data_IF_947833395188
#
_entry.id   IF_947833395188
#
_cell.length_a   1.000
_cell.length_b   1.000
_cell.length_c   1.000
_cell.angle_alpha   90.00
_cell.angle_beta   90.00
_cell.angle_gamma   90.00
#
_symmetry.space_group_name_H-M   'P 1'
#
loop_
_entity.id
_entity.type
_entity.pdbx_description
1 polymer ?
#
# COMPACT_ATOMS: atom_id res chain seq x y z
N UNK A 1 4.87 28.68 -1.88
CA UNK A 1 4.70 26.86 -1.71
C UNK A 1 6.30 26.70 -2.16
N UNK A 2 6.26 25.21 -2.12
CA UNK A 2 7.34 25.15 -2.35
C UNK A 2 7.43 23.86 -3.31
N UNK A 3 5.85 23.21 -3.47
CA UNK A 3 6.09 22.36 -4.94
C UNK A 3 4.28 22.06 -4.85
N UNK A 4 3.02 21.58 -5.99
CA UNK A 4 2.51 20.94 -5.49
C UNK A 4 2.21 19.59 -6.66
N UNK A 5 1.68 18.55 -5.84
CA UNK A 5 1.89 17.39 -6.30
C UNK A 5 0.35 17.02 -6.71
N UNK A 6 0.11 16.23 -8.26
CA UNK A 6 -1.67 16.68 -8.64
C UNK A 6 -1.56 14.51 -8.05
N UNK A 7 -2.50 14.26 -7.01
CA UNK A 7 -2.94 12.64 -6.90
C UNK A 7 -4.61 12.93 -7.72
N UNK A 8 -4.62 11.34 -8.10
CA UNK A 8 -5.95 11.29 -8.41
C UNK A 8 -7.05 11.12 -7.05
N UNK A 9 -7.79 12.24 -7.00
CA UNK A 9 -8.87 11.98 -5.99
C UNK A 9 -10.11 11.14 -6.35
N UNK A 10 -10.88 10.30 -5.52
CA UNK A 10 -12.02 9.50 -5.72
C UNK A 10 -13.44 10.71 -6.16
N UNK A 11 -13.53 11.45 -6.30
CA UNK A 11 -14.18 12.34 -7.46
C UNK A 11 -13.71 12.76 -8.35
N UNK A 12 -12.49 12.06 -9.06
CA UNK A 12 -12.18 12.19 -10.46
C UNK A 12 -11.45 13.15 -11.09
N UNK A 13 -11.61 14.16 -10.48
CA UNK A 13 -10.76 15.52 -10.67
C UNK A 13 -8.93 15.59 -10.20
N UNK A 14 -7.98 15.81 -10.75
CA UNK A 14 -7.20 15.75 -9.89
C UNK A 14 -6.70 17.25 -8.54
N UNK A 15 -6.00 16.77 -7.91
CA UNK A 15 -5.98 17.58 -6.28
C UNK A 15 -4.57 17.44 -6.27
N UNK A 16 -4.32 19.16 -6.54
CA UNK A 16 -3.12 19.92 -6.32
C UNK A 16 -2.80 19.70 -4.57
N UNK A 17 -1.71 18.90 -4.04
CA UNK A 17 -1.46 18.54 -2.45
C UNK A 17 -0.64 19.76 -2.63
N UNK A 18 -0.53 20.66 -1.90
CA UNK A 18 0.34 22.04 -1.65
C UNK A 18 1.06 21.49 -0.25
N UNK A 19 2.32 21.35 -0.71
CA UNK A 19 3.59 21.94 0.13
C UNK A 19 4.62 23.14 0.87
N UNK A 20 4.90 23.18 2.15
CA UNK A 20 5.45 24.58 2.41
C UNK A 20 7.06 24.21 2.44
N UNK A 21 7.99 25.07 2.60
CA UNK A 21 9.43 24.89 2.71
C UNK A 21 9.59 24.46 4.13
N UNK A 22 9.54 25.09 4.87
CA UNK A 22 10.10 25.05 6.37
C UNK A 22 9.68 23.26 7.02
N UNK A 23 8.41 23.27 7.48
CA UNK A 23 7.65 22.08 8.00
C UNK A 23 8.08 20.66 6.91
N UNK A 24 8.03 21.00 5.45
CA UNK A 24 8.16 19.87 4.81
C UNK A 24 9.78 19.42 4.95
N UNK A 25 10.62 20.50 4.71
CA UNK A 25 12.17 20.26 4.35
C UNK A 25 12.69 19.01 5.72
N UNK A 26 12.38 20.11 6.72
CA UNK A 26 12.66 19.79 8.25
C UNK A 26 12.43 18.20 8.45
N UNK A 27 11.25 17.98 7.72
CA UNK A 27 10.71 16.49 8.40
C UNK A 27 11.26 15.28 7.38
N UNK A 28 11.37 15.57 6.07
CA UNK A 28 11.86 14.55 5.41
C UNK A 28 13.22 14.66 5.45
N UNK A 29 14.36 15.78 5.97
CA UNK A 29 15.48 15.37 5.76
C UNK A 29 15.42 14.82 7.51
N UNK A 30 14.54 15.04 8.44
CA UNK A 30 14.67 14.21 10.02
C UNK A 30 14.30 12.95 9.46
N UNK A 31 12.97 12.38 8.76
CA UNK A 31 12.71 10.97 8.42
C UNK A 31 14.32 10.21 7.45
N UNK A 32 14.67 11.14 6.65
CA UNK A 32 15.64 10.33 6.13
C UNK A 32 16.85 10.30 6.95
N UNK A 33 17.13 10.96 7.99
CA UNK A 33 17.97 10.24 8.91
C UNK A 33 18.08 9.63 10.01
N UNK A 34 16.78 9.07 10.31
CA UNK A 34 16.09 8.27 11.66
C UNK A 34 15.37 7.48 11.05
N UNK A 35 14.87 7.58 10.25
CA UNK A 35 14.07 6.28 9.67
C UNK A 35 15.02 5.32 9.03
N UNK A 36 15.56 5.65 8.11
CA UNK A 36 16.17 5.36 7.11
C UNK A 36 17.68 5.23 7.31
N UNK A 37 18.29 5.76 8.40
CA UNK A 37 19.42 5.88 8.83
C UNK A 37 20.57 6.38 7.77
N UNK A 38 20.01 7.48 7.41
CA UNK A 38 21.18 7.92 5.84
C UNK A 38 22.33 8.99 6.82
N UNK A 39 23.26 8.76 6.72
CA UNK A 39 24.94 9.06 6.75
C UNK A 39 25.12 9.84 5.62
N UNK A 40 25.97 10.83 5.77
CA UNK A 40 26.65 11.84 4.38
C UNK A 40 27.58 10.88 3.93
N UNK A 41 28.32 9.73 4.05
CA UNK A 41 29.01 8.65 3.51
C UNK A 41 28.17 7.84 2.68
N UNK A 42 27.07 7.23 3.33
CA UNK A 42 26.17 6.24 2.23
C UNK A 42 25.87 7.07 0.94
N UNK A 43 25.60 5.54 0.02
CA UNK A 43 25.39 5.68 -1.20
C UNK A 43 23.61 5.07 -1.06
N UNK A 44 22.71 5.83 -1.23
CA UNK A 44 21.33 5.76 -1.14
C UNK A 44 20.75 5.85 -2.23
N UNK A 45 20.31 4.66 -2.63
CA UNK A 45 19.07 4.78 -3.31
C UNK A 45 17.61 4.25 -3.52
N UNK A 46 16.63 5.54 -3.75
CA UNK A 46 15.37 5.32 -4.25
C UNK A 46 14.84 5.02 -5.61
N UNK A 47 14.32 3.83 -5.98
CA UNK A 47 14.03 3.31 -6.94
C UNK A 47 12.51 3.32 -6.89
N UNK A 48 12.09 5.21 -7.09
CA UNK A 48 10.94 5.37 -7.04
C UNK A 48 11.20 6.44 -8.70
N UNK A 49 9.69 6.80 -9.25
CA UNK A 49 9.94 7.72 -10.13
C UNK A 49 10.17 9.34 -9.38
N UNK A 50 10.68 10.13 -9.35
CA UNK A 50 10.70 11.89 -9.40
C UNK A 50 8.87 12.31 -9.68
N UNK A 51 7.94 11.78 -10.33
CA UNK A 51 6.88 12.32 -10.01
C UNK A 51 6.01 12.33 -9.44
N UNK A 52 6.54 10.75 -8.10
CA UNK A 52 5.75 10.71 -6.80
C UNK A 52 6.57 11.09 -5.55
N UNK A 53 5.55 11.16 -4.94
CA UNK A 53 5.91 12.02 -3.29
C UNK A 53 7.15 11.55 -2.75
N UNK A 54 7.23 10.15 -3.28
CA UNK A 54 8.38 9.11 -2.78
C UNK A 54 9.83 9.55 -3.05
N UNK A 55 9.77 10.15 -4.79
CA UNK A 55 10.38 11.30 -5.46
C UNK A 55 11.35 12.41 -4.99
N UNK A 56 10.21 12.97 -4.73
CA UNK A 56 10.33 14.15 -3.91
C UNK A 56 11.12 14.27 -2.70
N UNK A 57 9.97 13.74 -1.52
CA UNK A 57 10.82 13.29 -0.16
C UNK A 57 12.08 12.34 -0.04
N UNK A 58 12.24 11.68 -1.05
CA UNK A 58 13.42 10.37 -0.74
C UNK A 58 14.31 10.50 -1.74
N UNK A 59 14.03 10.85 -3.14
CA UNK A 59 15.04 10.74 -4.13
C UNK A 59 16.39 12.33 -3.87
N UNK A 60 15.30 12.98 -3.92
CA UNK A 60 15.72 15.00 -4.17
C UNK A 60 15.77 15.40 -2.54
N UNK A 61 14.88 15.62 -1.84
CA UNK A 61 15.00 16.47 -0.99
C UNK A 61 15.34 16.14 0.17
N UNK A 62 14.95 14.74 0.98
CA UNK A 62 14.90 14.34 2.07
C UNK A 62 16.87 14.01 2.33
N UNK A 63 17.54 12.91 1.39
CA UNK A 63 18.79 12.26 1.07
C UNK A 63 19.87 13.83 1.06
N UNK A 64 19.11 14.98 -0.02
CA UNK A 64 20.46 16.11 -0.60
C UNK A 64 20.18 16.87 0.72
N UNK A 65 19.25 17.10 1.36
CA UNK A 65 19.23 17.84 2.75
C UNK A 65 20.72 17.46 3.62
N UNK A 66 20.92 15.59 3.67
CA UNK A 66 21.44 15.38 4.68
C UNK A 66 22.62 15.33 3.94
N UNK A 67 23.17 15.92 2.34
CA UNK A 67 24.70 16.01 1.60
C UNK A 67 24.76 14.30 1.55
N UNK A 68 24.28 13.16 1.49
CA UNK A 68 24.31 11.70 1.31
C UNK A 68 24.33 11.92 -0.42
N UNK A 69 25.19 10.73 -1.11
CA UNK A 69 25.14 10.35 -2.41
C UNK A 69 23.59 10.14 -2.81
N UNK A 70 23.00 10.05 -3.65
CA UNK A 70 21.61 9.91 -4.01
C UNK A 70 21.64 9.10 -5.39
N UNK A 71 21.31 8.15 -5.64
CA UNK A 71 21.07 7.14 -7.06
C UNK A 71 19.79 7.67 -7.72
N UNK A 72 19.69 8.30 -9.17
CA UNK A 72 18.52 8.03 -10.07
C UNK A 72 19.23 7.46 -11.09
N UNK A 73 18.00 5.96 -11.31
CA UNK A 73 17.67 5.66 -12.30
C UNK A 73 16.74 6.03 -13.70
N UNK A 74 17.45 6.34 -15.15
CA UNK A 74 16.40 6.07 -15.61
C UNK A 74 16.27 5.01 -16.73
N UNK A 75 14.81 4.43 -16.86
CA UNK A 75 14.68 3.20 -17.30
C UNK A 75 13.57 2.28 -16.43
N UNK A 76 13.60 0.60 -17.00
CA UNK A 76 12.77 -0.10 -16.18
C UNK A 76 13.69 -0.94 -15.64
N UNK A 77 13.15 -1.55 -14.32
CA UNK A 77 14.24 -3.11 -14.11
C UNK A 77 14.12 -3.76 -14.93
N UNK A 78 13.85 -4.41 -15.78
CA UNK A 78 14.14 -5.26 -16.75
C UNK A 78 14.45 -4.97 -17.78
N UNK A 79 15.30 -3.58 -18.14
CA UNK A 79 15.96 -3.35 -19.20
C UNK A 79 17.20 -2.76 -18.99
N UNK A 80 18.39 -3.37 -19.52
CA UNK A 80 18.54 -4.65 -20.69
C UNK A 80 18.25 -5.52 -20.52
N UNK A 81 18.41 -6.05 -18.77
CA UNK A 81 18.13 -7.35 -18.80
C UNK A 81 17.49 -7.31 -17.54
N UNK A 82 16.87 -8.45 -16.90
CA UNK A 82 16.51 -8.27 -15.48
C UNK A 82 17.24 -8.43 -14.28
N UNK A 83 18.58 -8.13 -14.68
CA UNK A 83 19.55 -8.11 -13.83
C UNK A 83 20.34 -6.66 -13.27
N UNK A 84 20.09 -5.69 -13.91
CA UNK A 84 20.12 -4.26 -14.04
C UNK A 84 20.28 -3.78 -13.33
N UNK A 85 19.49 -3.85 -11.92
CA UNK A 85 19.05 -2.93 -10.91
C UNK A 85 20.57 -3.29 -9.69
N UNK A 86 20.80 -4.87 -9.65
CA UNK A 86 21.62 -5.56 -9.04
C UNK A 86 22.95 -4.93 -9.35
N UNK A 87 23.10 -5.03 -11.00
CA UNK A 87 24.39 -4.72 -11.82
C UNK A 87 24.84 -2.98 -11.21
N UNK A 88 23.52 -2.27 -10.90
CA UNK A 88 23.54 -0.83 -10.56
C UNK A 88 24.09 -0.98 -9.16
N UNK A 89 23.49 -1.54 -8.19
CA UNK A 89 23.60 -1.85 -7.08
C UNK A 89 25.01 -1.71 -6.60
N UNK A 90 25.22 -2.80 -7.29
CA UNK A 90 26.94 -3.21 -7.48
C UNK A 90 27.82 -2.49 -7.58
N UNK A 91 27.76 -1.92 -8.75
CA UNK A 91 28.33 -0.40 -10.06
C UNK A 91 28.73 0.78 -9.17
N UNK A 92 27.68 0.68 -7.56
CA UNK A 92 27.88 2.12 -7.02
C UNK A 92 27.52 1.99 -5.88
N UNK A 93 28.40 0.91 -5.32
CA UNK A 93 28.24 0.62 -3.78
C UNK A 93 27.03 0.92 -3.26
N UNK A 94 25.68 0.56 -3.64
CA UNK A 94 24.79 1.42 -2.91
C UNK A 94 24.30 0.44 -1.10
N UNK A 95 24.56 1.12 -0.41
CA UNK A 95 24.56 1.12 1.07
C UNK A 95 22.87 0.82 1.15
N UNK A 96 22.05 1.81 0.65
CA UNK A 96 20.38 2.13 1.26
C UNK A 96 19.76 1.43 0.24
N UNK A 97 18.76 0.95 0.07
CA UNK A 97 17.92 0.61 -1.23
C UNK A 97 16.40 0.54 -0.81
N UNK A 98 15.73 1.17 -1.53
CA UNK A 98 14.81 1.80 -1.42
C UNK A 98 13.69 1.88 -2.61
N UNK A 99 12.46 0.75 -1.89
CA UNK A 99 11.63 0.04 -3.15
C UNK A 99 10.37 -0.21 -2.82
N UNK A 100 9.57 -0.45 -4.07
CA UNK A 100 8.61 -1.05 -3.62
C UNK A 100 7.84 -2.39 -3.37
N UNK A 101 6.87 -3.02 -2.91
CA UNK A 101 6.58 -4.05 -2.88
C UNK A 101 6.36 -4.77 -4.08
N UNK A 102 5.74 -3.77 -5.01
CA UNK A 102 5.36 -4.63 -6.32
C UNK A 102 6.32 -4.87 -7.22
N UNK A 103 7.62 -3.84 -7.26
CA UNK A 103 8.88 -4.39 -7.34
C UNK A 103 9.55 -5.62 -6.87
N UNK A 104 9.50 -5.67 -5.38
CA UNK A 104 10.08 -6.95 -4.87
C UNK A 104 9.03 -8.12 -5.29
N UNK A 105 7.74 -8.01 -5.59
CA UNK A 105 7.29 -9.25 -5.70
C UNK A 105 7.77 -9.75 -7.09
N UNK A 106 7.85 -8.75 -8.27
CA UNK A 106 8.76 -8.81 -9.64
C UNK A 106 9.89 -9.61 -9.41
N UNK A 107 11.16 -8.92 -8.80
CA UNK A 107 12.15 -10.03 -8.84
C UNK A 107 11.52 -11.35 -8.00
N UNK A 108 11.14 -11.23 -7.01
CA UNK A 108 10.74 -12.86 -6.82
C UNK A 108 10.26 -13.74 -7.72
N UNK A 109 9.00 -13.27 -8.32
CA UNK A 109 8.86 -14.08 -9.62
C UNK A 109 9.77 -13.84 -10.87
N UNK A 110 10.80 -13.36 -11.10
CA UNK A 110 11.89 -13.71 -12.17
C UNK A 110 12.70 -14.60 -11.52
N UNK A 111 13.16 -14.50 -10.04
CA UNK A 111 14.13 -16.02 -9.66
C UNK A 111 15.13 -15.37 -8.69
N UNK A 112 15.38 -16.13 -7.85
CA UNK A 112 16.67 -15.33 -7.05
C UNK A 112 18.01 -15.50 -7.83
N UNK A 113 18.14 -16.01 -9.17
CA UNK A 113 19.66 -16.44 -9.41
C UNK A 113 19.89 -14.40 -10.66
N UNK A 114 18.86 -13.71 -10.57
CA UNK A 114 19.15 -12.71 -11.01
C UNK A 114 19.96 -11.99 -9.81
N UNK A 115 19.08 -11.61 -8.47
CA UNK A 115 20.35 -10.90 -7.67
C UNK A 115 21.29 -11.88 -7.39
N UNK A 116 21.80 -12.97 -7.13
CA UNK A 116 22.76 -13.95 -6.62
C UNK A 116 24.05 -13.85 -7.92
N UNK A 117 23.71 -13.22 -8.90
CA UNK A 117 24.88 -13.07 -10.46
C UNK A 117 25.44 -11.94 -9.43
N UNK A 118 25.43 -10.94 -8.81
CA UNK A 118 26.15 -9.44 -8.61
C UNK A 118 26.43 -9.57 -6.66
N UNK A 119 27.46 -8.99 -6.54
CA UNK A 119 28.24 -8.43 -5.65
C UNK A 119 27.61 -7.35 -5.29
N UNK A 120 26.20 -7.30 -4.22
CA UNK A 120 25.79 -5.79 -3.52
C UNK A 120 25.89 -6.39 -1.89
N UNK A 121 25.45 -5.33 -1.60
CA UNK A 121 25.79 -5.71 0.39
C UNK A 121 24.67 -4.27 1.03
N UNK A 122 23.77 -4.70 1.03
CA UNK A 122 22.28 -3.50 1.82
C UNK A 122 22.70 -3.59 2.96
N UNK A 123 23.36 -2.38 3.92
CA UNK A 123 23.09 -2.54 5.18
C UNK A 123 21.44 -2.24 5.73
N UNK A 124 20.89 -1.55 4.86
CA UNK A 124 19.59 -1.05 5.26
C UNK A 124 18.59 -0.79 4.11
N UNK A 125 17.13 -1.31 4.03
CA UNK A 125 16.70 -1.74 2.81
C UNK A 125 15.54 -0.91 3.61
N UNK A 126 14.19 -0.37 2.41
CA UNK A 126 12.71 -0.01 2.74
C UNK A 126 11.92 -0.23 1.88
N UNK A 127 10.72 -0.56 2.40
CA UNK A 127 9.53 -0.64 1.54
C UNK A 127 8.26 0.50 1.50
N UNK A 128 7.90 0.88 0.33
CA UNK A 128 6.79 1.97 0.38
C UNK A 128 5.63 1.88 -0.66
N UNK A 129 4.65 2.29 -0.40
CA UNK A 129 3.63 2.77 -0.88
C UNK A 129 2.41 1.43 -1.05
N UNK A 130 2.21 0.41 -0.90
CA UNK A 130 1.53 -0.38 -0.33
C UNK A 130 2.07 -1.15 0.14
N UNK A 131 0.90 -2.06 0.98
CA UNK A 131 1.14 -3.39 1.91
C UNK A 131 2.01 -4.18 1.51
N UNK A 132 3.21 -4.48 2.08
CA UNK A 132 3.99 -6.17 1.73
C UNK A 132 3.67 -7.09 2.34
N UNK A 133 3.49 -8.17 1.24
CA UNK A 133 3.11 -9.28 2.14
C UNK A 133 4.21 -9.98 2.83
N UNK A 134 4.23 -10.76 3.61
CA UNK A 134 4.92 -11.37 4.65
C UNK A 134 6.30 -12.60 3.78
N UNK A 135 5.66 -13.33 2.83
CA UNK A 135 6.28 -14.08 2.05
C UNK A 135 6.91 -12.95 0.96
N UNK A 136 6.38 -11.80 0.73
CA UNK A 136 7.57 -11.54 -0.06
C UNK A 136 8.52 -10.31 0.73
N UNK A 137 8.19 -9.93 1.79
CA UNK A 137 9.39 -9.58 2.80
C UNK A 137 10.69 -10.38 3.07
N UNK A 138 10.13 -11.79 3.46
CA UNK A 138 10.90 -12.73 3.69
C UNK A 138 11.71 -13.35 2.82
N UNK A 139 11.43 -13.15 1.47
CA UNK A 139 11.84 -13.45 0.43
C UNK A 139 13.03 -12.22 -0.04
N UNK A 140 12.54 -10.52 0.25
CA UNK A 140 13.67 -9.83 0.26
C UNK A 140 14.62 -10.08 1.40
N UNK A 141 13.84 -10.64 2.19
CA UNK A 141 15.08 -10.04 3.71
C UNK A 141 16.32 -11.50 3.37
N UNK A 142 15.93 -12.63 2.95
CA UNK A 142 16.91 -13.76 2.72
C UNK A 142 17.33 -13.41 1.15
N UNK A 143 16.98 -13.04 0.43
CA UNK A 143 18.01 -13.07 -0.87
C UNK A 143 18.45 -11.42 -1.30
N UNK A 144 17.79 -10.61 -1.12
CA UNK A 144 18.40 -9.65 -0.90
C UNK A 144 19.41 -8.89 0.38
N UNK A 145 18.66 -8.75 1.50
CA UNK A 145 18.97 -8.55 2.17
C UNK A 145 20.39 -9.42 2.96
N UNK A 146 20.70 -10.61 2.78
CA UNK A 146 21.37 -11.66 3.08
C UNK A 146 20.69 -12.20 4.61
N UNK A 147 19.66 -11.91 4.67
CA UNK A 147 19.22 -12.19 6.23
C UNK A 147 20.01 -11.43 7.70
N UNK A 148 21.04 -9.71 6.80
CA UNK A 148 21.41 -8.92 7.99
C UNK A 148 21.05 -7.52 7.76
N UNK A 149 20.89 -7.10 6.39
CA UNK A 149 19.88 -5.91 5.98
C UNK A 149 18.98 -5.72 7.06
N UNK A 150 18.81 -4.64 7.53
CA UNK A 150 17.45 -3.72 8.32
C UNK A 150 16.52 -3.64 7.30
N UNK A 151 15.07 -3.88 7.84
CA UNK A 151 13.98 -3.48 6.76
C UNK A 151 12.98 -3.21 7.45
N UNK A 152 13.09 -1.47 6.79
CA UNK A 152 11.92 -0.62 7.30
C UNK A 152 10.59 -0.56 6.53
N UNK A 153 9.57 -1.04 6.72
CA UNK A 153 8.07 -0.91 5.66
C UNK A 153 7.68 0.38 6.44
N UNK A 154 7.51 1.41 5.37
CA UNK A 154 6.84 3.05 5.31
C UNK A 154 5.97 3.34 5.01
N UNK A 155 4.71 3.28 6.15
CA UNK A 155 3.05 3.96 5.87
C UNK A 155 3.16 5.36 5.87
N UNK A 156 2.97 6.21 4.55
CA UNK A 156 2.97 7.63 4.17
C UNK A 156 2.51 7.85 3.50
N UNK A 157 1.58 9.17 3.25
CA UNK A 157 0.66 9.41 2.15
C UNK A 157 1.20 10.62 1.05
N UNK A 158 0.98 11.04 0.03
CA UNK A 158 1.46 12.66 -0.41
C UNK A 158 1.28 13.65 0.38
N UNK A 159 0.05 13.75 0.98
CA UNK A 159 -0.53 14.67 1.85
C UNK A 159 -0.28 14.80 3.52
N UNK A 160 1.10 13.52 3.68
CA UNK A 160 1.96 13.34 4.86
C UNK A 160 2.91 14.03 4.20
N UNK A 161 3.75 14.29 3.40
CA UNK A 161 5.03 14.81 3.45
C UNK A 161 5.88 13.90 3.26
N UNK A 162 5.87 12.97 4.49
CA UNK A 162 6.66 11.71 4.96
C UNK A 162 6.49 10.69 5.64
N UNK A 163 7.45 10.44 6.13
CA UNK A 163 7.01 8.59 6.99
C UNK A 163 5.95 8.91 8.32
N UNK A 164 5.37 8.61 8.19
CA UNK A 164 4.29 8.39 9.71
C UNK A 164 4.21 7.29 10.79
N UNK A 165 4.23 6.31 10.37
CA UNK A 165 4.56 5.08 10.69
C UNK A 165 5.28 4.07 10.33
N UNK A 166 6.30 3.60 11.11
CA UNK A 166 7.52 2.87 10.54
C UNK A 166 7.52 1.71 11.83
N UNK A 167 8.91 0.99 11.34
CA UNK A 167 10.14 0.49 12.29
C UNK A 167 11.26 1.08 12.24
N UNK A 168 11.57 1.65 13.56
CA UNK A 168 12.68 2.13 13.79
C UNK A 168 13.79 1.42 14.00
N UNK A 169 14.64 0.98 13.13
CA UNK A 169 16.17 0.38 13.21
C UNK A 169 16.81 0.48 14.52
N UNK A 170 16.95 -0.76 14.96
CA UNK A 170 17.40 -0.78 16.20
C UNK A 170 16.89 -0.44 17.37
N UNK A 171 15.58 -0.19 17.69
CA UNK A 171 14.42 0.28 18.54
C UNK A 171 13.79 -0.67 18.73
N UNK A 172 12.90 -1.10 17.43
CA UNK A 172 12.16 -2.55 17.67
C UNK A 172 12.51 -3.51 16.57
N UNK A 173 11.88 -4.61 17.04
CA UNK A 173 12.28 -5.61 16.07
C UNK A 173 11.69 -5.85 14.25
N UNK A 174 11.78 -6.02 13.70
CA UNK A 174 11.13 -6.09 12.50
C UNK A 174 10.10 -6.98 12.61
N UNK A 175 8.93 -6.48 11.69
CA UNK A 175 7.87 -7.63 11.46
C UNK A 175 7.06 -7.80 10.46
N UNK A 176 7.23 -8.56 9.67
CA UNK A 176 6.68 -9.24 8.30
C UNK A 176 5.34 -8.57 8.38
N UNK A 177 4.73 -7.71 7.06
CA UNK A 177 3.63 -7.11 7.14
C UNK A 177 2.87 -6.27 7.82
N UNK A 178 3.93 -5.57 8.55
CA UNK A 178 3.66 -4.40 9.63
C UNK A 178 4.64 -3.19 9.02
N UNK A 179 3.61 -2.21 9.54
CA UNK A 179 4.53 -0.98 8.93
C UNK A 179 4.65 -0.56 10.28
N UNK A 180 5.08 -1.24 11.31
CA UNK A 180 5.79 -1.03 12.48
C UNK A 180 4.88 0.12 13.45
N UNK A 181 5.75 1.07 14.25
CA UNK A 181 5.31 1.58 15.42
C UNK A 181 5.03 3.26 14.94
N UNK A 182 4.57 4.45 15.56
CA UNK A 182 4.26 5.69 15.01
C UNK A 182 6.19 6.22 15.06
N UNK A 183 6.04 6.97 14.00
CA UNK A 183 7.43 7.85 14.02
C UNK A 183 7.30 8.94 15.19
N UNK A 184 8.89 8.99 16.09
CA UNK A 184 8.82 10.34 16.67
C UNK A 184 7.72 11.47 16.77
N UNK A 185 6.97 12.00 17.35
CA UNK A 185 6.38 12.76 17.21
C UNK A 185 4.67 12.54 16.61
N UNK A 186 4.39 11.87 16.18
CA UNK A 186 3.63 11.19 15.19
C UNK A 186 2.24 10.59 16.19
N UNK A 187 1.29 11.10 16.62
CA UNK A 187 0.21 10.14 17.28
C UNK A 187 -0.84 9.56 16.37
N UNK A 188 -0.43 8.26 15.51
CA UNK A 188 -2.29 7.98 14.84
C UNK A 188 -2.58 7.40 16.06
N UNK A 189 -3.94 7.14 15.75
CA UNK A 189 -4.94 6.46 16.20
C UNK A 189 -5.75 5.71 15.46
N UNK A 190 -6.54 4.58 16.21
CA UNK A 190 -7.62 4.33 15.16
C UNK A 190 -9.19 4.57 16.04
N UNK A 191 -9.85 4.72 14.95
CA UNK A 191 -11.48 5.56 15.14
C UNK A 191 -12.36 4.15 14.75
N UNK A 192 -13.34 4.48 15.46
CA UNK A 192 -15.00 3.48 14.95
C UNK A 192 -15.30 4.37 13.63
N UNK A 193 -16.21 4.01 12.75
CA UNK A 193 -17.18 5.00 11.80
C UNK A 193 -18.31 5.79 12.62
N UNK A 194 -18.15 5.58 14.12
CA UNK A 194 -18.88 7.10 14.63
C UNK A 194 -18.33 7.95 15.35
N UNK A 195 -16.56 8.11 14.71
CA UNK A 195 -15.91 8.70 15.16
C UNK A 195 -15.45 8.75 16.33
N UNK A 196 -15.51 7.78 17.32
CA UNK A 196 -14.94 7.41 18.62
C UNK A 196 -13.33 6.96 18.76
N UNK A 197 -12.62 6.98 19.32
CA UNK A 197 -11.33 6.67 19.37
C UNK A 197 -11.46 5.30 20.22
N UNK A 198 -10.86 4.09 19.29
CA UNK A 198 -10.92 2.90 19.72
C UNK A 198 -10.26 2.83 21.07
N UNK A 199 -9.94 1.83 21.78
CA UNK A 199 -8.99 1.22 22.36
C UNK A 199 -7.56 0.95 21.71
N UNK A 200 -6.79 1.28 22.35
CA UNK A 200 -5.31 1.19 21.47
C UNK A 200 -4.97 -0.13 21.59
N UNK A 201 -4.56 -0.95 20.98
CA UNK A 201 -3.63 -2.24 20.74
C UNK A 201 -4.79 -3.46 21.24
N UNK A 202 -5.77 -3.05 20.17
CA UNK A 202 -7.35 -3.76 20.36
C UNK A 202 -7.20 -5.44 19.34
N UNK A 203 -6.80 -5.09 18.37
CA UNK A 203 -6.48 -5.87 17.51
C UNK A 203 -7.43 -6.35 16.69
N UNK A 204 -8.64 -4.91 16.57
CA UNK A 204 -9.77 -4.28 15.99
C UNK A 204 -9.08 -3.21 14.73
N UNK A 205 -10.03 -3.80 13.87
CA UNK A 205 -9.42 -3.06 12.65
C UNK A 205 -10.87 -1.64 12.80
N UNK A 206 -10.03 -0.29 12.26
CA UNK A 206 -10.85 0.59 12.34
C UNK A 206 -10.19 1.64 11.64
N UNK A 207 -10.62 3.09 11.45
CA UNK A 207 -9.98 4.03 10.45
C UNK A 207 -8.86 4.68 11.27
N UNK A 208 -7.93 4.80 10.22
CA UNK A 208 -6.10 5.36 10.68
C UNK A 208 -6.68 6.92 10.82
N UNK A 209 -6.58 8.06 11.58
CA UNK A 209 -5.90 8.91 11.69
C UNK A 209 -4.99 9.28 12.67
N UNK A 210 -4.56 10.38 12.55
CA UNK A 210 -3.74 11.55 12.95
C UNK A 210 -3.95 12.33 13.98
N UNK A 211 -4.17 12.20 15.65
CA UNK A 211 -4.31 13.44 16.36
C UNK A 211 -3.80 14.47 16.30
N UNK A 212 -2.22 14.83 15.64
CA UNK A 212 -1.85 15.93 15.87
C UNK A 212 -1.17 16.35 14.79
N UNK A 213 -1.22 17.90 14.27
CA UNK A 213 -0.54 18.06 13.54
C UNK A 213 0.79 17.86 13.50
N UNK A 214 1.63 17.47 12.41
CA UNK A 214 3.09 17.32 12.17
C UNK A 214 3.95 17.85 10.97
N UNK A 215 4.98 18.85 10.91
CA UNK A 215 6.09 19.54 9.69
C UNK A 215 5.23 19.23 9.10
N UNK A 216 5.20 17.91 8.59
CA UNK A 216 5.31 17.71 7.21
C UNK A 216 4.19 17.58 5.84
N UNK A 217 2.97 17.97 6.86
CA UNK A 217 1.57 17.31 6.57
C UNK A 217 1.52 18.51 5.59
N UNK A 218 0.73 18.45 4.40
CA UNK A 218 0.00 19.39 3.52
C UNK A 218 -0.68 20.48 3.68
N UNK A 219 -0.46 21.61 3.43
CA UNK A 219 -1.05 22.75 3.78
C UNK A 219 -2.90 23.41 3.35
N UNK A 220 -2.37 22.86 2.07
CA UNK A 220 -4.26 23.04 1.38
C UNK A 220 -4.36 22.00 0.04
N UNK A 221 -5.24 21.92 -0.47
CA UNK A 221 -5.46 21.55 -1.46
C UNK A 221 -5.75 22.62 -2.81
N UNK A 222 -4.70 22.63 -3.58
CA UNK A 222 -4.24 24.14 -4.04
C UNK A 222 -5.66 24.50 -5.21
N UNK A 223 -5.97 26.29 -4.88
CA UNK A 223 -7.19 26.54 -4.98
C UNK A 223 -8.79 25.91 -4.98
N UNK A 224 -8.48 25.36 -3.51
CA UNK A 224 -9.94 24.77 -3.42
C UNK A 224 -9.59 24.41 -1.64
N UNK A 225 -9.42 25.02 -0.59
CA UNK A 225 -9.37 24.90 0.65
C UNK A 225 -10.58 24.63 1.08
N UNK A 226 -11.58 24.16 0.55
CA UNK A 226 -12.50 23.34 0.68
C UNK A 226 -12.97 21.99 0.82
N UNK A 227 -12.60 21.90 -0.47
CA UNK A 227 -11.43 20.26 -0.52
C UNK A 227 -10.64 19.67 0.34
N UNK A 228 -9.91 20.73 0.96
CA UNK A 228 -9.14 19.91 1.78
C UNK A 228 -9.74 20.07 3.45
N UNK A 229 -10.62 20.92 3.79
CA UNK A 229 -11.53 20.61 4.69
C UNK A 229 -12.55 19.58 4.34
N UNK A 230 -12.99 18.57 3.43
CA UNK A 230 -14.05 17.78 3.35
C UNK A 230 -13.77 16.63 3.06
N UNK A 231 -12.46 16.40 2.44
CA UNK A 231 -11.58 15.33 2.34
C UNK A 231 -10.77 14.93 4.07
N UNK A 232 -10.09 16.00 4.61
CA UNK A 232 -9.03 14.54 5.49
C UNK A 232 -9.65 15.58 6.94
N UNK A 233 -10.18 16.17 7.11
CA UNK A 233 -11.06 17.01 8.80
C UNK A 233 -12.40 16.91 8.69
N UNK A 234 -13.42 16.66 7.46
CA UNK A 234 -14.99 17.13 8.18
C UNK A 234 -15.07 15.60 9.09
N UNK A 235 -14.73 14.18 8.63
CA UNK A 235 -15.46 13.45 8.92
C UNK A 235 -15.23 13.11 10.92
N UNK A 236 -14.08 13.72 11.41
CA UNK A 236 -14.10 13.30 12.89
C UNK A 236 -13.12 14.35 13.58
N UNK A 237 -13.73 15.71 12.63
CA UNK A 237 -12.89 16.80 13.22
C UNK A 237 -14.14 17.64 13.84
N UNK A 238 -13.99 19.20 14.84
CA UNK A 238 -15.15 19.74 15.13
C UNK A 238 -14.95 21.20 13.94
N UNK A 239 -15.08 21.75 12.28
CA UNK A 239 -14.67 22.10 11.49
C UNK A 239 -14.69 23.73 12.18
N UNK A 240 -15.08 23.90 13.26
CA UNK A 240 -15.61 25.24 13.28
C UNK A 240 -14.53 25.54 14.74
N UNK A 241 -14.15 24.63 15.24
CA UNK A 241 -13.36 25.15 17.02
C UNK A 241 -11.94 25.57 16.10
N UNK A 242 -11.52 26.34 17.08
CA UNK A 242 -10.37 27.25 17.19
C UNK A 242 -9.17 26.56 17.93
N UNK A 243 -9.82 25.21 18.62
CA UNK A 243 -8.36 24.33 19.07
C UNK A 243 -8.25 23.19 18.40
N UNK A 244 -7.19 23.20 18.11
CA UNK A 244 -6.29 22.34 17.20
C UNK A 244 -6.52 21.25 17.91
N UNK A 245 -6.64 20.58 19.03
CA UNK A 245 -7.37 19.41 19.66
C UNK A 245 -8.13 18.57 19.18
N UNK A 246 -9.17 19.55 18.54
CA UNK A 246 -10.64 19.17 17.82
C UNK A 246 -10.42 18.84 16.28
N UNK A 247 -9.12 18.46 15.81
CA UNK A 247 -8.54 18.78 14.35
C UNK A 247 -7.71 17.17 14.65
N UNK A 248 -9.19 16.38 13.74
CA UNK A 248 -8.29 14.99 13.67
C UNK A 248 -8.17 14.87 12.31
N UNK A 249 -6.65 14.56 11.38
CA UNK A 249 -6.53 14.18 10.54
C UNK A 249 -7.02 12.52 9.56
N UNK A 250 -7.71 12.22 8.63
CA UNK A 250 -8.31 11.14 8.29
C UNK A 250 -7.35 10.93 7.53
N UNK A 251 -6.84 9.93 7.06
CA UNK A 251 -6.06 9.12 6.60
C UNK A 251 -6.72 8.32 5.04
N UNK A 252 -7.80 7.82 5.43
CA UNK A 252 -9.13 6.93 4.30
C UNK A 252 -7.90 5.73 4.68
N UNK A 253 -7.22 5.83 5.36
CA UNK A 253 -6.79 4.02 5.33
C UNK A 253 -7.70 3.03 6.35
N UNK A 254 -7.79 2.02 6.08
CA UNK A 254 -8.31 1.08 7.36
C UNK A 254 -7.05 0.17 7.93
N UNK A 255 -6.92 0.83 9.65
CA UNK A 255 -5.99 0.03 10.13
C UNK A 255 -6.03 -0.94 11.18
N UNK A 256 -4.99 -1.70 11.88
CA UNK A 256 -5.16 -2.39 12.84
C UNK A 256 -4.30 -2.24 14.03
N UNK A 257 -3.95 -1.77 15.40
CA UNK A 257 -3.58 -1.70 16.32
C UNK A 257 -3.74 -2.90 17.03
N UNK A 258 -2.51 -3.40 16.55
CA UNK A 258 -2.14 -5.00 16.98
C UNK A 258 -2.04 -4.86 18.21
N UNK A 259 -2.20 -6.21 19.42
CA UNK A 259 -2.05 -6.59 20.75
C UNK A 259 -0.26 -5.89 20.85
N UNK A 260 0.51 -6.35 20.33
CA UNK A 260 1.68 -6.29 20.82
C UNK A 260 2.76 -4.50 20.07
N UNK A 261 1.56 -3.63 19.96
CA UNK A 261 1.49 -2.14 19.84
C UNK A 261 1.86 -1.89 18.38
N UNK A 262 2.28 -2.91 17.43
CA UNK A 262 2.43 -2.41 15.86
C UNK A 262 1.22 -2.32 15.29
N UNK A 263 1.27 -1.21 14.47
CA UNK A 263 0.13 -0.79 13.30
C UNK A 263 -0.05 -1.90 12.16
N UNK A 264 -0.66 -2.35 11.54
CA UNK A 264 -0.87 -2.93 10.65
C UNK A 264 -2.34 -2.23 9.47
N UNK A 265 -1.35 -1.91 8.32
CA UNK A 265 -2.61 -0.90 7.44
C UNK A 265 -3.20 -2.36 6.84
N UNK A 266 -4.32 -1.83 6.50
CA UNK A 266 -5.33 -3.31 5.43
C UNK A 266 -5.37 -2.18 3.97
N UNK A 267 -4.85 -1.18 3.82
CA UNK A 267 -5.05 -1.04 2.48
C UNK A 267 -6.26 0.83 2.31
N UNK A 268 -6.62 1.15 1.58
CA UNK A 268 -7.21 2.22 1.24
C UNK A 268 -8.97 1.48 1.82
N UNK A 269 -9.40 2.41 2.56
CA UNK A 269 -11.00 2.27 3.06
C UNK A 269 -11.80 1.80 1.96
N UNK A 270 -11.83 2.32 0.53
CA UNK A 270 -12.42 1.99 -0.05
C UNK A 270 -11.83 0.84 -0.56
N UNK A 271 -11.38 0.13 -0.32
CA UNK A 271 -10.69 -1.10 -0.71
C UNK A 271 -10.84 -2.48 0.81
N UNK A 272 -11.64 -1.75 1.78
CA UNK A 272 -11.76 -2.82 2.79
C UNK A 272 -13.31 -2.73 2.99
N UNK A 273 -13.35 -4.19 3.62
CA UNK A 273 -14.77 -4.59 3.58
C UNK A 273 -15.57 -4.94 4.87
N UNK A 274 -16.20 -4.53 5.05
CA UNK A 274 -16.81 -5.05 6.95
C UNK A 274 -17.82 -6.58 6.53
N UNK A 275 -17.43 -7.43 7.28
CA UNK A 275 -18.00 -8.82 7.13
C UNK A 275 -18.66 -9.12 8.19
N UNK A 276 -19.88 -9.16 8.72
CA UNK A 276 -20.00 -9.75 10.34
C UNK A 276 -19.30 -8.74 11.13
N UNK A 277 -19.09 -7.83 11.21
CA UNK A 277 -18.38 -6.54 12.02
C UNK A 277 -16.89 -6.84 11.52
N UNK A 278 -16.36 -7.54 11.51
CA UNK A 278 -14.68 -7.64 11.15
C UNK A 278 -14.17 -6.78 9.87
N UNK A 279 -13.48 -6.04 9.44
CA UNK A 279 -13.02 -5.33 8.43
C UNK A 279 -11.74 -6.05 8.03
N UNK A 280 -12.12 -6.41 6.76
CA UNK A 280 -10.85 -7.93 5.99
C UNK A 280 -10.21 -6.54 4.40
N UNK A 281 -9.02 -5.94 4.57
CA UNK A 281 -8.60 -5.67 3.36
C UNK A 281 -8.77 -6.84 2.36
N UNK A 282 -9.16 -5.97 1.19
CA UNK A 282 -9.39 -7.04 -0.12
C UNK A 282 -7.91 -7.73 -0.62
N UNK A 283 -6.61 -6.98 0.01
CA UNK A 283 -5.43 -7.76 -0.14
C UNK A 283 -5.04 -8.88 0.39
N UNK A 284 -5.21 -8.78 1.29
CA UNK A 284 -5.05 -9.96 2.69
C UNK A 284 -5.88 -10.93 2.09
N UNK A 285 -7.11 -11.02 1.47
CA UNK A 285 -7.83 -11.78 0.83
C UNK A 285 -6.92 -12.10 -0.48
N UNK A 286 -7.09 -11.49 -1.15
CA UNK A 286 -5.85 -11.58 -2.54
C UNK A 286 -5.11 -12.71 -2.14
N UNK A 287 -4.03 -12.42 -1.36
CA UNK A 287 -2.93 -12.62 -0.66
C UNK A 287 -3.37 -14.02 -0.36
N UNK A 288 -4.19 -14.79 0.15
CA UNK A 288 -4.52 -16.18 0.36
C UNK A 288 -4.77 -17.17 -0.10
N UNK A 289 -5.84 -15.92 -1.50
CA UNK A 289 -6.26 -16.78 -2.87
C UNK A 289 -4.88 -17.07 -3.50
N UNK A 290 -3.69 -16.45 -3.72
CA UNK A 290 -2.64 -16.28 -4.27
C UNK A 290 -1.69 -17.52 -3.99
N UNK A 291 -2.00 -18.25 -2.65
CA UNK A 291 -1.29 -19.47 -2.17
C UNK A 291 -1.47 -20.48 -2.76
N UNK A 292 -2.77 -20.52 -3.18
CA UNK A 292 -2.91 -21.45 -4.24
C UNK A 292 -2.55 -21.77 -5.77
N UNK A 293 -1.42 -22.85 -5.77
CA UNK A 293 -0.46 -22.90 -7.22
C UNK A 293 -0.88 -22.39 -8.21
N UNK A 294 -2.51 -23.06 -8.34
CA UNK A 294 -3.52 -23.04 -9.51
C UNK A 294 -3.78 -21.77 -9.80
N UNK A 295 -3.94 -20.71 -9.04
CA UNK A 295 -3.90 -19.32 -9.44
C UNK A 295 -3.34 -18.56 -9.72
N UNK A 296 -3.35 -17.99 -10.97
CA UNK A 296 -2.56 -16.67 -11.45
C UNK A 296 -2.55 -15.19 -11.33
N UNK A 297 -3.85 -14.80 -10.54
CA UNK A 297 -4.09 -13.74 -9.73
C UNK A 297 -5.70 -13.72 -9.62
N UNK A 298 -5.77 -13.18 -8.31
CA UNK A 298 -7.17 -13.19 -8.48
C UNK A 298 -7.05 -11.47 -7.62
N UNK A 299 -8.45 -11.01 -7.44
CA UNK A 299 -9.27 -10.38 -6.72
C UNK A 299 -10.07 -10.00 -6.79
N UNK A 300 -10.73 -9.28 -5.15
CA UNK A 300 -11.64 -9.34 -4.22
C UNK A 300 -12.26 -8.23 -4.41
N UNK A 301 -13.58 -8.52 -4.52
CA UNK A 301 -14.94 -7.18 -4.47
C UNK A 301 -15.71 -7.75 -3.54
N UNK A 302 -16.27 -6.77 -2.53
CA UNK A 302 -17.92 -6.31 -1.64
C UNK A 302 -18.66 -6.34 -1.98
N UNK A 303 -19.65 -8.18 -2.10
CA UNK A 303 -20.77 -8.09 -1.85
C UNK A 303 -21.78 -7.95 -0.99
N UNK A 304 -22.85 -7.15 -0.80
CA UNK A 304 -23.91 -6.82 -0.21
C UNK A 304 -24.48 -8.46 0.11
N UNK A 305 -24.47 -8.23 1.64
CA UNK A 305 -25.54 -9.65 2.36
C UNK A 305 -26.24 -8.43 3.33
N UNK A 306 -27.17 -9.45 3.73
CA UNK A 306 -28.20 -8.56 4.36
C UNK A 306 -28.58 -8.75 6.33
N UNK A 307 -27.43 -10.25 6.33
CA UNK A 307 -27.04 -10.25 7.02
C UNK A 307 -25.82 -9.94 8.06
N UNK A 308 -24.42 -10.00 7.00
CA UNK A 308 -23.12 -10.01 7.23
C UNK A 308 -23.05 -8.74 7.04
N UNK A 309 -23.84 -7.77 6.19
CA UNK A 309 -23.20 -6.32 5.93
C UNK A 309 -22.30 -6.64 4.14
N UNK A 310 -21.30 -7.40 3.97
CA UNK A 310 -20.79 -7.66 3.25
C UNK A 310 -20.17 -9.33 3.09
N UNK A 311 -19.74 -9.51 2.16
CA UNK A 311 -18.96 -10.93 2.07
C UNK A 311 -18.53 -11.09 1.11
N UNK A 312 -17.27 -11.58 0.89
CA UNK A 312 -15.93 -11.25 -0.46
C UNK A 312 -16.69 -12.17 -1.55
N UNK A 313 -16.71 -11.52 -2.82
CA UNK A 313 -16.63 -12.62 -3.57
C UNK A 313 -14.89 -12.80 -4.18
N UNK A 314 -14.43 -13.67 -4.40
CA UNK A 314 -13.33 -13.84 -5.08
C UNK A 314 -13.16 -13.79 -6.79
N UNK A 315 -12.41 -13.09 -7.76
CA UNK A 315 -12.32 -13.32 -8.95
C UNK A 315 -10.74 -13.90 -9.08
N UNK A 316 -10.90 -15.02 -10.08
CA UNK A 316 -9.25 -15.37 -10.40
C UNK A 316 -9.05 -15.70 -11.40
N UNK A 317 -8.14 -15.58 -12.21
CA UNK A 317 -7.57 -16.21 -13.19
C UNK A 317 -7.27 -17.67 -12.95
N UNK A 318 -6.99 -18.58 -13.60
CA UNK A 318 -6.16 -19.83 -13.49
C UNK A 318 -5.00 -19.53 -14.27
N UNK A 319 -4.04 -20.43 -13.87
CA UNK A 319 -2.83 -20.07 -15.01
C UNK A 319 -3.01 -20.86 -16.20
N UNK A 320 -2.22 -20.56 -17.20
CA UNK A 320 -2.23 -21.48 -18.21
C UNK A 320 -2.15 -23.29 -18.46
N UNK A 321 -3.38 -23.52 -18.96
CA UNK A 321 -3.39 -25.14 -19.06
C UNK A 321 -3.68 -25.92 -17.55
N UNK A 322 -4.27 -24.77 -16.83
CA UNK A 322 -4.71 -25.18 -16.05
C UNK A 322 -6.41 -25.27 -16.18
N UNK A 323 -6.92 -26.75 -15.76
CA UNK A 323 -8.42 -26.66 -16.06
C UNK A 323 -9.72 -26.04 -14.85
N UNK A 324 -10.55 -25.20 -14.47
CA UNK A 324 -11.50 -25.09 -13.72
C UNK A 324 -11.88 -25.98 -12.95
N UNK A 325 -12.15 -26.22 -11.50
CA UNK A 325 -12.66 -27.33 -11.20
C UNK A 325 -13.28 -26.97 -9.60
N UNK A 326 -14.26 -27.67 -8.96
CA UNK A 326 -14.69 -27.62 -7.91
C UNK A 326 -13.53 -28.03 -7.06
N UNK A 327 -12.52 -28.64 -6.70
CA UNK A 327 -11.23 -28.93 -6.55
C UNK A 327 -10.25 -27.69 -5.85
N UNK A 328 -10.18 -26.96 -7.35
CA UNK A 328 -9.89 -25.81 -6.93
C UNK A 328 -10.37 -24.53 -6.36
N UNK A 329 -12.11 -24.62 -6.57
CA UNK A 329 -12.82 -23.94 -5.54
C UNK A 329 -12.34 -23.92 -4.12
N UNK A 330 -12.32 -25.49 -3.94
CA UNK A 330 -12.90 -25.69 -2.59
C UNK A 330 -11.35 -25.43 -1.67
N UNK A 331 -9.64 -25.20 -2.70
CA UNK A 331 -8.59 -25.15 -2.38
C UNK A 331 -8.48 -23.57 -1.99
N UNK A 332 -9.19 -22.76 -3.04
CA UNK A 332 -9.12 -21.48 -2.72
C UNK A 332 -10.17 -21.06 -1.17
N UNK A 333 -11.41 -21.51 -1.06
CA UNK A 333 -11.61 -21.48 0.08
C UNK A 333 -10.90 -21.72 1.57
N UNK A 334 -10.50 -22.96 1.55
CA UNK A 334 -10.14 -23.82 2.62
C UNK A 334 -8.39 -22.64 2.92
N UNK A 335 -7.65 -21.96 1.92
CA UNK A 335 -6.97 -21.41 1.79
C UNK A 335 -7.06 -20.14 2.48
N UNK A 336 -8.40 -19.27 2.62
CA UNK A 336 -8.37 -18.35 3.09
C UNK A 336 -9.49 -18.17 4.79
N UNK A 337 -9.75 -19.97 4.79
CA UNK A 337 -10.44 -20.07 6.03
C UNK A 337 -8.92 -20.40 6.82
N UNK A 338 -8.18 -20.93 6.35
CA UNK A 338 -6.66 -21.06 7.06
C UNK A 338 -5.97 -19.63 7.50
N UNK A 339 -5.69 -19.16 6.42
CA UNK A 339 -4.90 -18.10 6.86
C UNK A 339 -5.09 -16.40 7.53
N UNK A 340 -7.03 -16.58 7.39
CA UNK A 340 -7.44 -15.25 8.03
C UNK A 340 -8.45 -15.88 8.92
N UNK A 341 -9.56 -16.54 8.39
CA UNK A 341 -10.11 -17.49 9.44
C UNK A 341 -11.87 -17.47 8.31
N UNK A 342 -12.95 -18.31 9.27
CA UNK A 342 -14.33 -18.80 8.80
C UNK A 342 -14.48 -16.87 8.36
N UNK A 343 -14.61 -16.16 9.22
CA UNK A 343 -15.35 -15.18 9.25
C UNK A 343 -15.40 -14.08 7.78
N UNK A 344 -13.92 -14.81 7.25
CA UNK A 344 -13.11 -14.30 5.62
C UNK A 344 -13.60 -15.19 4.65
N UNK A 345 -14.44 -16.40 4.71
CA UNK A 345 -14.71 -17.14 3.99
C UNK A 345 -15.62 -16.47 2.63
N UNK A 346 -15.04 -16.62 1.21
CA UNK A 346 -15.82 -16.43 -0.26
C UNK A 346 -17.03 -16.97 -0.16
N UNK A 347 -18.00 -15.68 -0.27
CA UNK A 347 -19.51 -16.39 -1.01
C UNK A 347 -19.35 -16.74 -2.15
N UNK A 348 -18.54 -16.30 -3.27
CA UNK A 348 -18.38 -16.49 -4.45
C UNK A 348 -16.45 -16.98 -4.92
N UNK A 349 -16.67 -18.21 -5.82
CA UNK A 349 -15.43 -17.88 -6.75
C UNK A 349 -15.51 -17.87 -7.76
N UNK A 350 -15.24 -16.82 -8.56
CA UNK A 350 -15.64 -16.72 -9.91
C UNK A 350 -14.02 -16.78 -10.98
N UNK A 351 -14.25 -17.68 -11.69
CA UNK A 351 -13.17 -18.15 -12.49
C UNK A 351 -13.15 -17.48 -14.35
N UNK A 352 -12.36 -16.33 -14.18
CA UNK A 352 -12.43 -15.45 -15.27
C UNK A 352 -11.06 -15.05 -15.53
N UNK A 353 -11.28 -15.21 -17.70
CA UNK A 353 -9.91 -15.63 -18.56
C UNK A 353 -9.47 -14.00 -18.21
N UNK A 354 -9.55 -13.10 -17.80
CA UNK A 354 -9.05 -11.47 -17.03
C UNK A 354 -9.67 -10.78 -16.39
N UNK A 355 -8.83 -9.62 -15.77
CA UNK A 355 -9.44 -9.00 -14.99
C UNK A 355 -9.61 -7.77 -15.74
N UNK A 356 -10.15 -6.42 -15.10
CA UNK A 356 -10.52 -5.35 -15.54
C UNK A 356 -9.51 -5.05 -15.16
N UNK A 357 -8.32 -4.51 -15.97
CA UNK A 357 -7.35 -3.82 -15.82
C UNK A 357 -7.23 -2.50 -16.66
N UNK A 358 -6.60 -1.25 -15.81
CA UNK A 358 -6.15 -0.29 -16.73
C UNK A 358 -4.84 -0.75 -17.65
N UNK A 359 -5.07 0.08 -18.92
CA UNK A 359 -3.67 0.24 -19.17
C UNK A 359 -2.18 0.10 -18.65
N UNK A 360 -2.73 0.82 -17.18
CA UNK A 360 -0.93 0.55 -16.50
C UNK A 360 -0.94 -0.61 -15.67
N UNK A 361 -2.15 -1.70 -15.77
CA UNK A 361 -2.10 -2.69 -15.13
C UNK A 361 -2.77 -2.90 -13.94
N UNK A 362 -3.16 -1.79 -13.19
CA UNK A 362 -3.90 -1.36 -12.14
C UNK A 362 -5.24 -2.36 -12.52
N UNK A 363 -5.68 -3.03 -11.42
CA UNK A 363 -6.93 -3.48 -11.40
C UNK A 363 -8.03 -2.89 -10.94
N UNK A 364 -9.32 -2.60 -11.78
CA UNK A 364 -10.30 -1.84 -11.26
C UNK A 364 -11.73 -2.36 -10.37
N UNK A 365 -10.93 -2.59 -9.15
CA UNK A 365 -12.00 -3.41 -8.33
C UNK A 365 -13.39 -2.82 -8.18
N UNK A 366 -13.36 -1.79 -8.19
CA UNK A 366 -14.75 -0.67 -8.04
C UNK A 366 -15.56 -1.48 -9.13
N UNK A 367 -15.33 -1.84 -10.27
CA UNK A 367 -16.05 -2.91 -11.27
C UNK A 367 -16.53 -3.98 -11.34
N UNK A 368 -15.50 -4.66 -10.49
CA UNK A 368 -15.88 -5.78 -10.03
C UNK A 368 -17.02 -6.58 -8.57
N UNK A 369 -16.88 -4.93 -8.11
CA UNK A 369 -17.99 -4.31 -6.87
C UNK A 369 -19.49 -4.36 -7.58
N UNK A 370 -19.34 -3.51 -8.28
CA UNK A 370 -20.27 -3.37 -8.84
C UNK A 370 -20.99 -4.91 -9.70
N UNK A 371 -20.32 -5.10 -10.40
CA UNK A 371 -20.67 -6.67 -10.98
C UNK A 371 -21.34 -7.88 -9.72
N UNK A 372 -20.40 -7.83 -8.78
CA UNK A 372 -21.33 -8.71 -7.59
C UNK A 372 -22.66 -8.24 -7.04
N UNK A 373 -22.46 -6.63 -7.32
CA UNK A 373 -23.76 -6.02 -6.75
C UNK A 373 -24.72 -6.17 -7.74
N UNK A 374 -24.83 -6.46 -8.85
CA UNK A 374 -25.77 -6.18 -10.14
C UNK A 374 -26.36 -4.50 -9.89
N UNK A 375 -25.02 -3.55 -10.27
CA UNK A 375 -25.05 -2.33 -10.30
C UNK A 375 -24.08 -2.10 -11.65
N UNK A 376 -24.91 -0.89 -12.03
CA UNK A 376 -23.85 -0.27 -13.72
C UNK A 376 -22.47 -0.29 -13.46
N UNK A 377 -21.97 -0.88 -14.41
CA UNK A 377 -20.17 -0.95 -14.45
C UNK A 377 -19.62 0.75 -14.76
N UNK A 378 -19.95 1.92 -15.05
CA UNK A 378 -19.54 2.84 -14.59
C UNK A 378 -18.64 3.51 -15.84
N UNK A 379 -17.82 4.25 -15.78
CA UNK A 379 -16.91 4.71 -16.89
C UNK A 379 -15.77 3.74 -16.73
N UNK A 380 -15.79 3.01 -17.85
CA UNK A 380 -15.40 1.98 -18.32
C UNK A 380 -13.92 2.21 -19.71
N UNK A 381 -14.21 3.45 -19.53
CA UNK A 381 -13.25 4.11 -20.94
C UNK A 381 -11.27 4.12 -20.98
N UNK A 382 -10.97 3.75 -19.54
CA UNK A 382 -9.62 3.98 -18.76
C UNK A 382 -9.45 2.35 -19.07
N UNK A 383 -10.34 0.85 -19.23
CA UNK A 383 -9.43 -0.30 -19.82
C UNK A 383 -8.71 -0.15 -20.81
N UNK A 384 -7.88 -1.57 -20.67
CA UNK A 384 -7.18 -2.43 -21.57
C UNK A 384 -8.03 -2.94 -22.33
N UNK A 385 -8.66 -3.72 -21.82
CA UNK A 385 -9.97 -4.21 -22.48
C UNK A 385 -11.66 -3.87 -21.99
N UNK A 386 -12.29 -3.22 -22.69
CA UNK A 386 -13.09 -3.24 -21.88
C UNK A 386 -14.05 -3.84 -22.68
N UNK A 387 -14.16 -4.90 -23.17
CA UNK A 387 -14.92 -5.97 -23.22
C UNK A 387 -15.27 -6.99 -21.92
N UNK A 388 -13.38 -7.00 -20.87
CA UNK A 388 -13.49 -7.78 -19.85
C UNK A 388 -14.66 -7.80 -18.75
N UNK A 389 -15.47 -6.48 -18.48
CA UNK A 389 -15.94 -6.16 -17.31
C UNK A 389 -17.38 -6.66 -18.11
N UNK A 390 -17.87 -6.95 -19.63
CA UNK A 390 -19.01 -7.01 -19.70
C UNK A 390 -19.18 -8.90 -19.82
N UNK A 391 -18.14 -9.28 -20.41
CA UNK A 391 -17.92 -10.49 -19.95
C UNK A 391 -18.09 -11.06 -18.40
N UNK A 392 -17.18 -10.47 -17.74
CA UNK A 392 -17.23 -10.96 -16.19
C UNK A 392 -19.13 -11.16 -15.88
N UNK A 393 -19.55 -10.26 -15.96
CA UNK A 393 -21.01 -9.59 -15.83
C UNK A 393 -21.99 -10.82 -16.38
N UNK A 394 -21.80 -10.90 -17.60
CA UNK A 394 -22.82 -12.25 -17.88
C UNK A 394 -22.41 -13.41 -17.50
N UNK A 395 -21.05 -13.57 -17.29
CA UNK A 395 -20.69 -15.07 -16.22
C UNK A 395 -21.44 -15.10 -15.09
N UNK A 396 -21.35 -13.69 -14.23
CA UNK A 396 -22.12 -13.83 -12.93
C UNK A 396 -23.59 -14.01 -12.78
N UNK A 397 -24.09 -12.94 -14.07
CA UNK A 397 -25.65 -12.99 -13.86
C UNK A 397 -26.17 -14.17 -14.72
N UNK A 398 -25.43 -15.09 -15.83
CA UNK A 398 -25.99 -16.05 -16.10
C UNK A 398 -25.70 -17.64 -15.21
N UNK A 399 -25.03 -17.75 -14.12
CA UNK A 399 -24.70 -18.54 -12.97
C UNK A 399 -25.71 -18.83 -12.13
#
# INVERSE_FOLDING_TARGET
>A
ILFLMYTSGTTGQPKGAQHRTGGYLSYVAGTSKYVLDIEPEDTYWCAADIGWITGHSYIVYGPLALGTTSVMQEGAPDHPHKGVTWEIAERHDVDIFHTSPTAVRTYMKWGEEYPAAYDFDFRHMTTVGEPIQPEAWLWYYTHIGDEDAVIVDTWWQTETGGHLITNLPALQDMKPGSAGHACPGIQPAIYDDNGDPMVSASGRAGNLVIERPWPGMLQTVYGNDQRFINEYWRRFSDVDSDDWRDWVYEAGDGAVHEEDGYFRVLGRLDDVMNVAGHRLGTMELESAVSQVPEVAEAAVAARADDQKGNVPDVYVTPRDGVEVSDDMRDKIISAVEKEIGPFARPANVVFVGDLPKTRSGKIMRRILENISNDEGLGDTTTLRDPTVPEQIRDQVQSA
#
